data_IF_962145022870
#
_entry.id   IF_962145022870
#
_cell.length_a   1.000
_cell.length_b   1.000
_cell.length_c   1.000
_cell.angle_alpha   90.00
_cell.angle_beta   90.00
_cell.angle_gamma   90.00
#
_symmetry.space_group_name_H-M   'P 1'
#
loop_
_entity.id
_entity.type
_entity.pdbx_description
1 polymer ?
#
# COMPACT_ATOMS: atom_id res chain seq x y z
N UNK A 1 -13.04 5.66 13.12
CA UNK A 1 -11.65 5.69 13.62
C UNK A 1 -10.98 5.35 12.16
N UNK A 2 -9.87 5.69 11.95
CA UNK A 2 -8.45 4.91 10.95
C UNK A 2 -8.46 3.59 11.72
N UNK A 3 -8.26 2.36 10.06
CA UNK A 3 -7.69 1.49 10.54
C UNK A 3 -6.33 0.86 10.28
N UNK A 4 -5.73 1.99 9.81
CA UNK A 4 -4.17 1.92 9.46
C UNK A 4 -3.65 2.11 10.85
N UNK A 5 -2.38 1.27 11.40
CA UNK A 5 -2.04 1.39 12.25
C UNK A 5 -0.51 2.97 12.56
N UNK A 6 -0.30 2.95 13.50
CA UNK A 6 0.37 4.22 14.14
C UNK A 6 1.40 4.25 13.11
N UNK A 7 2.56 2.67 13.39
CA UNK A 7 4.00 2.76 12.38
C UNK A 7 3.97 3.51 11.15
N UNK A 8 2.42 2.41 10.45
CA UNK A 8 2.39 3.13 8.64
C UNK A 8 2.05 4.18 8.49
N UNK A 9 1.35 5.12 9.31
CA UNK A 9 1.04 7.00 9.26
C UNK A 9 2.30 7.15 9.32
N UNK A 10 3.35 6.86 10.44
CA UNK A 10 4.31 7.49 10.69
C UNK A 10 5.46 7.61 9.96
N UNK A 11 5.67 6.38 9.07
CA UNK A 11 6.44 6.18 7.77
C UNK A 11 5.98 6.79 6.54
N UNK A 12 4.87 7.01 6.19
CA UNK A 12 4.30 8.04 5.15
C UNK A 12 4.87 9.10 5.61
N UNK A 13 3.98 9.69 7.13
CA UNK A 13 4.18 10.97 7.52
C UNK A 13 6.30 11.38 6.85
N UNK A 14 6.65 10.78 7.43
CA UNK A 14 8.30 10.55 7.30
C UNK A 14 9.16 10.54 5.68
N UNK A 15 7.78 10.09 4.75
CA UNK A 15 8.56 10.76 3.61
C UNK A 15 8.89 8.64 3.41
N UNK A 16 8.74 7.61 4.31
CA UNK A 16 9.40 6.26 3.84
C UNK A 16 8.78 6.04 2.45
N UNK A 17 9.75 4.87 1.64
CA UNK A 17 9.40 4.61 0.37
C UNK A 17 8.69 3.47 0.38
N UNK A 18 8.07 3.17 -0.53
CA UNK A 18 6.49 2.47 -0.67
C UNK A 18 6.87 0.65 0.23
N UNK A 19 7.85 0.20 0.36
CA UNK A 19 8.09 -1.06 0.52
C UNK A 19 8.19 -1.31 1.91
N UNK A 20 9.00 -0.17 2.84
CA UNK A 20 9.27 -0.02 4.25
C UNK A 20 7.28 0.18 4.55
N UNK A 21 6.73 1.31 3.37
CA UNK A 21 5.06 1.17 3.94
C UNK A 21 4.28 -0.12 3.88
N UNK A 22 4.44 -1.01 2.89
CA UNK A 22 4.25 -1.91 2.49
C UNK A 22 4.52 -2.83 3.57
N UNK A 23 5.64 -3.02 4.45
CA UNK A 23 6.15 -3.78 5.10
C UNK A 23 5.04 -3.82 6.56
N UNK A 24 5.05 -2.51 6.95
CA UNK A 24 3.88 -2.36 8.05
C UNK A 24 2.73 -2.41 8.58
N UNK A 25 2.26 -2.64 6.79
CA UNK A 25 1.24 -3.33 6.74
C UNK A 25 1.02 -4.63 6.80
N UNK A 26 1.63 -5.88 6.06
CA UNK A 26 1.82 -6.67 5.56
C UNK A 26 2.15 -7.01 6.85
N UNK A 27 2.91 -6.94 7.91
CA UNK A 27 3.28 -7.84 9.10
C UNK A 27 2.25 -8.54 9.72
N UNK A 28 1.44 -7.27 9.98
CA UNK A 28 -0.22 -7.84 10.98
C UNK A 28 -1.02 -8.36 10.57
N UNK A 29 -1.50 -7.84 9.06
CA UNK A 29 -2.19 -8.46 7.99
C UNK A 29 -1.73 -10.38 7.99
N UNK A 30 -0.67 -10.89 7.47
CA UNK A 30 -0.38 -11.93 7.48
C UNK A 30 -0.19 -12.90 8.32
N UNK A 31 0.52 -11.97 9.67
CA UNK A 31 0.95 -13.06 10.61
C UNK A 31 2.01 -13.52 10.49
N UNK A 32 3.30 -14.43 11.35
CA UNK A 32 4.09 -15.07 11.11
C UNK A 32 4.36 -16.21 11.84
N UNK A 33 4.80 -17.27 10.44
CA UNK A 33 5.13 -18.97 10.89
C UNK A 33 6.70 -19.10 10.82
N UNK A 34 7.33 -19.54 12.20
CA UNK A 34 8.83 -19.19 11.69
C UNK A 34 9.36 -20.78 11.47
N UNK A 35 8.24 -22.21 11.42
CA UNK A 35 8.49 -23.67 11.06
C UNK A 35 8.07 -23.27 10.16
N UNK A 36 8.33 -23.82 8.58
CA UNK A 36 7.45 -24.21 7.47
C UNK A 36 6.27 -25.34 7.79
N UNK A 37 5.48 -24.31 7.00
CA UNK A 37 3.93 -25.64 7.29
C UNK A 37 3.19 -25.70 5.72
N UNK A 38 2.43 -26.73 5.77
CA UNK A 38 1.77 -27.07 4.22
C UNK A 38 -0.03 -26.40 4.32
N UNK A 39 0.22 -25.54 3.51
CA UNK A 39 -0.69 -24.74 3.57
C UNK A 39 -2.12 -25.54 3.00
N UNK A 40 -3.64 -25.00 2.97
CA UNK A 40 -4.39 -25.90 2.17
C UNK A 40 -4.65 -26.32 1.12
N UNK A 41 -3.38 -26.11 0.20
CA UNK A 41 -3.65 -26.75 -1.13
C UNK A 41 -2.16 -27.14 -1.55
N UNK A 42 -1.29 -27.62 -0.16
CA UNK A 42 -0.25 -28.62 0.09
C UNK A 42 0.66 -27.96 0.07
N UNK A 43 1.56 -26.44 -0.39
CA UNK A 43 2.08 -25.75 -0.55
C UNK A 43 3.40 -25.22 0.36
N UNK A 44 4.45 -25.84 0.43
CA UNK A 44 5.50 -25.13 1.92
C UNK A 44 5.63 -23.98 1.99
N UNK A 45 5.19 -23.22 2.87
CA UNK A 45 5.15 -22.25 3.40
C UNK A 45 5.59 -21.54 4.68
N UNK A 46 6.54 -20.51 5.08
CA UNK A 46 7.17 -20.01 6.03
C UNK A 46 6.70 -18.66 6.20
N UNK A 47 6.92 -18.05 7.03
CA UNK A 47 7.19 -16.79 7.63
C UNK A 47 5.90 -15.93 7.40
N UNK A 48 6.16 -14.89 6.61
CA UNK A 48 4.70 -14.07 6.17
C UNK A 48 4.12 -14.13 5.12
N UNK A 49 4.37 -15.70 4.74
CA UNK A 49 3.43 -16.77 3.84
C UNK A 49 4.52 -16.75 2.39
N UNK A 50 5.54 -16.81 2.54
CA UNK A 50 6.87 -17.20 1.26
C UNK A 50 6.79 -18.29 1.22
N UNK A 51 7.02 -18.74 -0.02
CA UNK A 51 6.74 -19.95 -0.67
C UNK A 51 8.11 -20.01 -1.74
N UNK A 52 8.37 -21.11 -2.03
CA UNK A 52 9.93 -21.72 -3.35
C UNK A 52 10.56 -22.51 -2.45
N UNK A 53 11.59 -22.40 -3.44
CA UNK A 53 12.61 -23.68 -3.44
C UNK A 53 13.46 -23.11 -2.55
N UNK A 54 13.64 -22.06 -1.90
CA UNK A 54 14.34 -21.06 -1.24
C UNK A 54 13.69 -21.73 0.90
N UNK A 55 12.46 -22.45 0.64
CA UNK A 55 12.00 -22.82 1.80
C UNK A 55 12.20 -24.38 2.08
N UNK A 56 13.35 -24.75 3.49
CA UNK A 56 13.57 -25.41 3.55
C UNK A 56 12.47 -26.30 4.61
N UNK A 57 11.99 -27.80 4.60
CA UNK A 57 11.23 -28.44 5.51
C UNK A 57 12.21 -28.48 6.85
N UNK A 58 11.16 -27.98 8.00
CA UNK A 58 11.90 -28.50 9.13
C UNK A 58 12.97 -27.59 9.63
N UNK A 59 13.39 -26.44 9.08
CA UNK A 59 13.85 -25.44 9.05
C UNK A 59 12.90 -24.50 10.06
N UNK A 60 13.88 -23.81 11.38
CA UNK A 60 13.35 -22.82 11.94
C UNK A 60 13.87 -21.71 11.69
N UNK A 61 13.26 -20.60 11.31
CA UNK A 61 13.94 -19.82 10.39
C UNK A 61 13.89 -18.50 11.42
N UNK A 62 14.82 -17.71 11.59
CA UNK A 62 14.91 -16.26 12.34
C UNK A 62 14.39 -15.21 12.09
N UNK A 63 13.70 -14.31 13.09
CA UNK A 63 12.92 -12.88 12.50
C UNK A 63 13.21 -12.26 11.23
N UNK A 64 14.97 -12.01 11.34
CA UNK A 64 15.62 -11.46 10.11
C UNK A 64 15.96 -12.13 8.96
N UNK A 65 15.39 -13.56 8.95
CA UNK A 65 15.64 -14.15 7.66
C UNK A 65 14.04 -14.30 6.88
N UNK A 66 13.38 -14.06 8.15
CA UNK A 66 11.52 -13.78 7.76
C UNK A 66 11.51 -12.22 7.16
N UNK A 67 11.87 -11.32 8.12
CA UNK A 67 11.98 -9.98 7.34
C UNK A 67 13.24 -10.18 5.68
N UNK A 68 13.82 -10.88 5.76
CA UNK A 68 14.14 -10.94 4.28
C UNK A 68 13.46 -11.31 3.07
N UNK A 69 13.18 -12.68 3.51
CA UNK A 69 12.39 -12.94 2.71
C UNK A 69 10.83 -11.98 2.22
N UNK A 70 10.13 -11.33 3.06
CA UNK A 70 9.13 -10.56 2.91
C UNK A 70 9.58 -9.12 2.16
N UNK A 71 11.01 -9.00 2.56
CA UNK A 71 11.94 -7.87 1.76
C UNK A 71 11.81 -8.34 -0.11
N UNK A 72 12.14 -9.55 0.05
CA UNK A 72 12.81 -9.68 -1.14
C UNK A 72 11.32 -9.84 -1.96
N UNK A 73 10.39 -11.04 -1.71
CA UNK A 73 8.62 -11.53 -2.02
C UNK A 73 8.24 -9.60 -2.64
N UNK A 74 8.57 -8.72 -1.50
CA UNK A 74 8.00 -6.97 -2.44
C UNK A 74 8.78 -6.77 -3.50
N UNK A 75 9.99 -6.84 -3.12
CA UNK A 75 11.23 -6.82 -4.35
C UNK A 75 10.65 -7.45 -5.50
N UNK A 76 10.02 -8.47 -5.37
CA UNK A 76 9.64 -9.20 -6.80
C UNK A 76 8.35 -8.54 -7.10
N UNK A 77 7.22 -8.02 -5.86
CA UNK A 77 6.32 -8.09 -6.30
C UNK A 77 6.04 -6.63 -7.53
N UNK A 78 7.09 -5.63 -6.53
CA UNK A 78 7.86 -4.31 -7.44
C UNK A 78 8.13 -4.32 -8.68
N UNK A 79 8.85 -4.90 -9.23
CA UNK A 79 9.45 -5.17 -10.31
C UNK A 79 8.00 -5.96 -10.94
N UNK A 80 7.41 -6.83 -11.36
CA UNK A 80 6.49 -7.49 -11.44
C UNK A 80 5.16 -6.25 -12.25
N UNK A 81 4.53 -5.76 -10.95
CA UNK A 81 3.63 -4.80 -11.81
C UNK A 81 3.68 -3.19 -11.72
N UNK A 82 5.00 -2.52 -11.42
CA UNK A 82 5.30 -1.12 -11.70
C UNK A 82 5.29 -0.96 -13.36
N UNK A 83 5.85 -1.88 -14.16
CA UNK A 83 6.01 -2.30 -15.32
C UNK A 83 4.53 -1.54 -16.11
N UNK A 84 3.78 -2.28 -15.66
CA UNK A 84 1.96 -2.18 -15.73
C UNK A 84 1.35 -1.22 -15.78
N UNK A 85 2.16 -0.12 -14.26
CA UNK A 85 1.35 1.14 -14.27
C UNK A 85 2.13 2.39 -14.84
N UNK A 86 0.76 2.88 -15.63
CA UNK A 86 1.41 3.77 -16.27
C UNK A 86 1.63 5.51 -15.97
N UNK A 87 0.86 5.71 -14.93
CA UNK A 87 0.95 7.01 -14.43
C UNK A 87 1.94 6.86 -13.17
N UNK A 88 3.01 8.10 -13.06
CA UNK A 88 3.74 7.95 -11.56
C UNK A 88 2.76 7.96 -10.47
N UNK A 89 3.16 7.41 -9.35
CA UNK A 89 2.39 6.99 -8.12
C UNK A 89 3.46 7.67 -7.13
N UNK A 90 2.27 8.12 -5.89
CA UNK A 90 2.99 8.13 -4.38
C UNK A 90 3.19 7.34 -4.35
N UNK A 91 4.22 7.13 -3.13
CA UNK A 91 4.89 5.90 -2.50
C UNK A 91 3.86 5.02 -1.47
N UNK A 92 2.84 5.61 -0.99
CA UNK A 92 2.03 5.23 -0.34
C UNK A 92 0.55 4.84 -1.17
N UNK A 93 0.20 5.00 -2.68
CA UNK A 93 -0.30 4.79 -3.06
C UNK A 93 0.68 3.23 -3.42
N UNK A 94 1.78 3.29 -4.06
CA UNK A 94 2.56 2.28 -4.55
C UNK A 94 2.61 1.05 -3.25
N UNK A 95 2.27 1.31 -2.25
CA UNK A 95 2.66 0.32 -0.98
C UNK A 95 1.16 -0.59 -0.90
N UNK A 96 0.18 -0.14 -0.76
CA UNK A 96 -1.17 -0.22 -0.63
C UNK A 96 -1.56 -1.48 -1.74
N UNK A 97 -0.75 -0.75 -3.09
CA UNK A 97 -0.93 -1.57 -4.83
C UNK A 97 -0.09 -3.49 -4.37
N UNK A 98 1.35 -2.77 -3.41
CA UNK A 98 2.08 -3.80 -3.10
C UNK A 98 1.21 -4.73 -2.65
N UNK A 99 0.95 -4.54 -1.15
CA UNK A 99 0.16 -4.96 0.12
C UNK A 99 -0.84 -6.14 -0.44
N UNK A 100 -1.67 -5.09 -1.49
CA UNK A 100 -2.80 -6.09 -1.95
C UNK A 100 -2.32 -7.33 -2.98
N UNK A 101 -1.29 -6.79 -4.09
CA UNK A 101 -0.89 -7.88 -4.88
C UNK A 101 -0.32 -9.06 -3.69
N UNK A 102 0.66 -8.55 -2.63
CA UNK A 102 0.66 -9.75 -1.97
C UNK A 102 0.24 -10.72 -1.61
N UNK A 103 -1.61 -9.80 -1.51
CA UNK A 103 -2.38 -10.99 -1.29
C UNK A 103 -3.21 -11.83 -2.74
N UNK A 104 -3.67 -11.21 -3.21
CA UNK A 104 -4.54 -11.58 -3.80
C UNK A 104 -3.47 -12.40 -5.83
N UNK A 105 -2.54 -11.73 -5.71
CA UNK A 105 -1.13 -12.03 -6.64
C UNK A 105 -1.20 -11.22 -7.60
N UNK A 106 0.13 -11.21 -8.77
CA UNK A 106 0.24 -10.48 -9.68
C UNK A 106 -0.71 -10.71 -10.90
N UNK A 107 -1.11 -12.03 -11.41
CA UNK A 107 -2.08 -12.15 -12.11
C UNK A 107 -3.60 -11.48 -11.76
N UNK A 108 -3.79 -11.88 -10.83
CA UNK A 108 -5.11 -11.31 -10.51
C UNK A 108 -4.89 -9.46 -10.40
N UNK A 109 -3.68 -8.69 -9.86
CA UNK A 109 -3.83 -7.64 -9.76
C UNK A 109 -3.68 -7.18 -11.57
N UNK A 110 -2.51 -7.52 -12.49
CA UNK A 110 -2.76 -7.47 -13.65
C UNK A 110 -4.32 -7.45 -14.98
N UNK A 111 -5.13 -8.19 -13.98
CA UNK A 111 -6.29 -8.37 -15.09
C UNK A 111 -7.38 -7.48 -14.36
N UNK A 112 -6.97 -6.55 -13.02
CA UNK A 112 -8.14 -6.10 -12.07
C UNK A 112 -9.08 -4.97 -13.18
N UNK A 113 -10.02 -4.13 -12.55
CA UNK A 113 -10.32 -3.27 -13.06
C UNK A 113 -9.51 -2.05 -12.36
N UNK A 114 -8.98 -1.93 -10.45
CA UNK A 114 -8.00 -1.31 -10.61
C UNK A 114 -6.78 -0.77 -11.09
N UNK A 115 -6.29 -2.10 -12.11
CA UNK A 115 -5.11 -1.42 -13.24
C UNK A 115 -5.52 -0.72 -13.83
N UNK A 116 -6.99 -0.97 -14.44
CA UNK A 116 -7.48 -0.31 -15.70
C UNK A 116 -8.08 0.94 -15.10
N UNK A 117 -8.48 1.30 -14.33
CA UNK A 117 -9.06 2.58 -13.55
C UNK A 117 -7.59 3.58 -13.71
N UNK A 118 -6.51 3.04 -12.40
CA UNK A 118 -5.51 3.39 -12.50
C UNK A 118 -5.05 3.77 -13.69
N UNK A 119 -5.16 3.30 -15.34
CA UNK A 119 -3.90 3.83 -16.28
C UNK A 119 -4.66 4.36 -16.56
N UNK A 120 -6.30 4.86 -16.64
CA UNK A 120 -6.70 5.90 -17.00
C UNK A 120 -6.91 6.97 -16.61
N UNK A 121 -6.26 7.14 -15.63
CA UNK A 121 -6.08 8.04 -14.39
C UNK A 121 -6.80 8.85 -13.56
N UNK A 122 -7.67 7.59 -13.45
CA UNK A 122 -9.09 7.87 -12.60
C UNK A 122 -8.66 7.03 -11.10
N UNK A 123 -7.73 7.72 -10.45
CA UNK A 123 -6.77 7.10 -8.90
C UNK A 123 -7.88 6.90 -8.01
N UNK A 124 -8.53 8.04 -8.06
CA UNK A 124 -9.86 8.15 -6.51
C UNK A 124 -10.63 6.53 -6.74
N UNK A 125 -10.99 6.25 -8.51
CA UNK A 125 -11.63 5.39 -8.37
C UNK A 125 -11.02 3.74 -8.49
N UNK A 126 -9.56 3.76 -8.64
CA UNK A 126 -8.81 2.71 -8.78
C UNK A 126 -8.75 2.22 -7.10
N UNK A 127 -8.02 3.03 -6.27
CA UNK A 127 -7.97 3.18 -4.62
C UNK A 127 -9.39 2.50 -4.49
N UNK A 128 -10.60 2.47 -4.47
CA UNK A 128 -12.00 2.50 -4.35
C UNK A 128 -12.18 1.20 -4.87
N UNK A 129 -11.59 0.39 -5.83
CA UNK A 129 -11.83 -1.07 -6.29
C UNK A 129 -10.92 -1.96 -5.48
N UNK A 130 -10.06 -1.70 -4.33
CA UNK A 130 -9.76 -2.30 -3.41
C UNK A 130 -11.12 -3.19 -2.18
N UNK A 131 -11.94 -1.82 -2.30
CA UNK A 131 -13.31 -2.76 -1.60
C UNK A 131 -13.97 -3.66 -2.23
N UNK A 132 -13.49 -4.08 -2.68
CA UNK A 132 -14.18 -5.48 -4.06
C UNK A 132 -13.88 -6.42 -3.64
N UNK A 133 -12.72 -6.60 -3.50
CA UNK A 133 -11.64 -8.06 -3.15
C UNK A 133 -11.76 -8.54 -1.74
N UNK A 134 -12.99 -8.95 -1.33
CA UNK A 134 -13.61 -8.88 -0.22
C UNK A 134 -14.12 -10.64 -0.33
N UNK A 135 -13.96 -11.38 -0.84
CA UNK A 135 -14.73 -12.44 -0.81
C UNK A 135 -13.67 -13.62 -1.04
N UNK A 136 -13.54 -14.64 0.03
CA UNK A 136 -13.91 -16.15 -0.90
C UNK A 136 -14.26 -17.51 -0.07
N UNK A 137 -14.14 -18.21 -1.45
CA UNK A 137 -15.28 -19.32 -1.42
C UNK A 137 -16.50 -18.83 -1.51
N UNK A 138 -16.90 -18.00 -2.39
CA UNK A 138 -17.78 -17.15 -2.83
C UNK A 138 -18.54 -16.51 -1.37
N UNK A 139 -18.25 -15.92 -0.49
CA UNK A 139 -18.54 -14.93 0.73
C UNK A 139 -17.34 -13.82 1.05
N UNK A 140 -18.21 -13.13 1.14
CA UNK A 140 -17.57 -12.09 1.88
C UNK A 140 -16.78 -12.36 3.30
N UNK A 141 -15.69 -12.51 3.59
CA UNK A 141 -14.76 -12.40 4.90
C UNK A 141 -14.26 -11.04 5.23
N UNK A 142 -14.52 -11.07 6.69
CA UNK A 142 -14.57 -10.05 7.54
C UNK A 142 -13.18 -9.45 7.48
N UNK A 143 -11.95 -10.32 7.38
CA UNK A 143 -10.57 -9.88 7.59
C UNK A 143 -10.22 -9.74 6.02
N UNK A 144 -10.60 -9.90 5.16
CA UNK A 144 -10.28 -9.23 3.77
C UNK A 144 -10.61 -7.79 3.65
N UNK A 145 -11.85 -7.64 4.11
CA UNK A 145 -12.74 -6.11 4.35
C UNK A 145 -11.68 -5.39 4.94
N UNK A 146 -11.48 -6.04 6.19
CA UNK A 146 -10.40 -4.80 7.49
C UNK A 146 -9.31 -4.51 6.11
N UNK A 147 -8.71 -5.71 5.67
CA UNK A 147 -7.80 -5.63 5.47
C UNK A 147 -7.54 -4.75 3.93
N UNK A 148 -8.44 -4.84 3.00
CA UNK A 148 -8.83 -3.55 1.94
C UNK A 148 -9.22 -2.87 2.33
N UNK A 149 -10.00 -2.18 3.53
CA UNK A 149 -10.04 -0.39 4.25
C UNK A 149 -9.17 -0.24 4.28
N UNK A 150 -8.23 -0.89 4.80
CA UNK A 150 -6.62 -0.24 5.41
C UNK A 150 -5.55 0.44 4.14
N UNK A 151 -5.93 -0.96 3.05
CA UNK A 151 -4.81 -0.84 1.73
C UNK A 151 -5.54 0.64 0.93
N UNK A 152 -6.84 0.88 1.30
CA UNK A 152 -7.86 1.69 0.56
C UNK A 152 -7.26 3.27 1.15
N UNK A 153 -7.50 3.11 2.61
CA UNK A 153 -6.80 4.52 3.23
C UNK A 153 -5.51 5.14 3.00
N UNK A 154 -4.42 3.87 2.81
CA UNK A 154 -3.23 4.29 2.32
C UNK A 154 -3.11 4.53 0.99
N UNK A 155 -3.67 3.73 0.40
CA UNK A 155 -3.93 4.53 -1.07
C UNK A 155 -4.13 5.71 -1.45
N UNK A 156 -5.30 5.61 -0.82
CA UNK A 156 -5.75 7.06 -0.53
C UNK A 156 -5.31 8.28 -0.14
N UNK A 157 -4.15 8.02 0.40
CA UNK A 157 -3.24 8.70 1.52
C UNK A 157 -3.12 10.34 0.62
N UNK A 158 -2.16 10.75 0.29
CA UNK A 158 -1.67 11.36 -0.85
C UNK A 158 -2.56 11.95 -1.41
N UNK A 159 -3.65 11.72 -2.19
CA UNK A 159 -4.44 12.64 -2.51
C UNK A 159 -5.58 12.94 -1.92
N UNK A 160 -6.45 12.57 -0.66
CA UNK A 160 -7.34 12.65 0.30
C UNK A 160 -6.42 14.07 1.29
N UNK A 161 -5.10 14.10 1.11
CA UNK A 161 -4.48 15.34 1.62
C UNK A 161 -4.66 16.19 1.40
N UNK A 162 -4.24 16.38 -0.18
CA UNK A 162 -4.35 17.30 -1.10
C UNK A 162 -5.63 17.65 -1.33
N UNK A 163 -6.98 16.82 -1.73
CA UNK A 163 -8.15 17.55 -1.79
C UNK A 163 -9.14 18.12 -0.21
N UNK A 164 -8.40 17.78 1.08
CA UNK A 164 -8.51 18.22 2.31
C UNK A 164 -8.01 19.52 2.78
N UNK A 165 -6.16 19.81 1.97
CA UNK A 165 -5.82 21.11 1.72
C UNK A 165 -6.71 22.06 0.90
N UNK A 166 -7.00 21.78 -0.24
CA UNK A 166 -7.33 21.98 -1.28
C UNK A 166 -8.97 22.97 -0.85
N UNK A 167 -9.69 22.17 -0.20
CA UNK A 167 -11.17 22.37 0.20
C UNK A 167 -11.15 23.63 1.42
N UNK A 168 -9.82 23.78 2.54
CA UNK A 168 -9.85 24.72 3.43
C UNK A 168 -9.12 25.36 2.76
N UNK A 169 -8.14 25.64 1.99
CA UNK A 169 -7.98 26.51 1.03
C UNK A 169 -8.87 27.26 0.48
N UNK A 170 -9.97 27.01 -0.12
CA UNK A 170 -11.10 27.37 -0.80
C UNK A 170 -12.00 28.06 0.66
N UNK A 171 -12.23 27.85 1.55
CA UNK A 171 -13.14 28.09 2.97
C UNK A 171 -12.28 28.99 3.42
N UNK A 172 -10.97 29.23 3.32
CA UNK A 172 -10.14 30.32 4.12
C UNK A 172 -10.19 31.66 3.21
N UNK A 173 -10.07 31.05 2.12
CA UNK A 173 -10.71 32.33 0.70
C UNK A 173 -11.80 32.86 0.92
N UNK A 174 -12.60 31.97 0.86
CA UNK A 174 -14.24 32.50 0.78
C UNK A 174 -14.79 33.18 2.24
N UNK A 175 -13.90 33.34 3.18
CA UNK A 175 -13.68 33.75 4.38
C UNK A 175 -12.70 35.17 4.45
N UNK A 176 -11.99 35.83 3.41
CA UNK A 176 -11.76 36.84 3.14
C UNK A 176 -10.02 36.76 3.94
N UNK A 177 -9.81 35.56 4.39
CA UNK A 177 -8.45 35.50 4.13
C UNK A 177 -7.13 35.26 3.01
N UNK A 178 -6.34 36.64 3.57
CA UNK A 178 -5.28 36.10 2.68
C UNK A 178 -4.60 35.00 2.58
N UNK A 179 -4.77 34.01 1.92
CA UNK A 179 -3.86 32.89 1.34
C UNK A 179 -2.70 32.97 0.91
N UNK A 180 -2.31 33.67 -0.17
CA UNK A 180 -1.35 34.28 -0.04
C UNK A 180 0.37 34.30 0.87
N UNK A 181 -0.39 35.35 1.28
CA UNK A 181 0.91 35.74 2.68
C UNK A 181 0.81 34.13 3.35
N UNK A 182 0.19 33.53 3.33
CA UNK A 182 0.23 31.79 3.94
C UNK A 182 1.51 30.68 3.33
N UNK A 183 1.58 31.00 1.91
CA UNK A 183 2.63 30.46 1.59
C UNK A 183 3.98 30.84 1.40
N UNK A 184 4.49 31.92 2.25
CA UNK A 184 5.11 32.85 2.28
C UNK A 184 6.22 32.27 3.32
N UNK A 185 5.47 31.85 4.66
CA UNK A 185 5.74 31.33 5.94
C UNK A 185 5.87 30.07 5.84
N UNK A 186 5.50 28.71 5.01
CA UNK A 186 5.46 27.88 4.89
C UNK A 186 6.56 27.18 3.98
N UNK A 187 7.27 27.50 3.29
CA UNK A 187 8.53 27.65 2.12
C UNK A 187 9.43 27.67 2.72
N UNK A 188 9.77 27.54 3.76
CA UNK A 188 10.86 27.40 4.65
C UNK A 188 12.03 26.06 4.62
N UNK A 189 10.91 24.95 3.96
CA UNK A 189 11.36 23.70 4.17
C UNK A 189 10.54 22.87 2.70
N UNK A 190 10.89 23.64 1.06
CA UNK A 190 10.59 22.72 0.15
C UNK A 190 11.40 23.19 -0.75
N UNK A 191 12.14 22.60 -1.89
CA UNK A 191 13.19 22.81 -2.73
C UNK A 191 12.23 23.38 -3.93
N UNK A 192 12.95 24.52 -4.16
CA UNK A 192 12.77 24.88 -5.59
C UNK A 192 12.05 24.05 -6.70
N UNK A 193 11.57 24.05 -7.53
CA UNK A 193 10.36 23.62 -8.47
C UNK A 193 10.51 25.09 -9.37
N UNK A 194 11.56 25.53 -10.13
CA UNK A 194 11.33 26.63 -11.21
C UNK A 194 11.10 26.01 -12.03
N UNK A 195 9.93 26.65 -12.25
CA UNK A 195 9.29 26.18 -14.03
C UNK A 195 10.19 27.00 -15.04
N UNK A 196 10.97 26.83 -15.91
CA UNK A 196 11.45 27.19 -17.21
C UNK A 196 10.16 26.95 -18.07
#
# INVERSE_FOLDING_TARGET
>A
MSKVNNITRSLIAAGAGAIAIAVSMIKPLEGIEYIPYRDVVGVLTVCYGTTGPDVIEGKVYTKEECEYFLHRDLKKIERQILPMIKPALPEPTKAALYSFTYNVGVGAFSRSTLLNKLNSGDMTGACGELKRWVYAGGQKWKGLMTRRDIEEEVCSFAFKSVDLRMKRYIDLKDKGADVYAYEVYSAGSASSFAYR
#
